data_IF_507027682014
#
_entry.id   IF_507027682014
#
_cell.length_a   1.000
_cell.length_b   1.000
_cell.length_c   1.000
_cell.angle_alpha   90.00
_cell.angle_beta   90.00
_cell.angle_gamma   90.00
#
_symmetry.space_group_name_H-M   'P 1'
#
loop_
_entity.id
_entity.type
_entity.pdbx_description
1 polymer ?
#
# COMPACT_ATOMS: atom_id res chain seq x y z
N UNK A 1 -30.68 -10.17 53.64
CA UNK A 1 -32.12 -9.99 54.49
C UNK A 1 -32.66 -8.47 54.12
N UNK A 2 -33.91 -8.87 53.35
CA UNK A 2 -34.96 -7.98 52.45
C UNK A 2 -34.70 -6.49 52.46
N UNK A 3 -34.83 -5.67 51.19
CA UNK A 3 -36.20 -5.83 50.78
C UNK A 3 -36.22 -5.33 48.76
N UNK A 4 -37.05 -6.25 48.15
CA UNK A 4 -37.33 -5.83 47.45
C UNK A 4 -38.80 -4.81 47.35
N UNK A 5 -38.55 -3.65 46.15
CA UNK A 5 -39.76 -2.50 45.86
C UNK A 5 -39.94 -2.56 44.41
N UNK A 6 -40.80 -3.30 44.36
CA UNK A 6 -41.57 -3.00 42.69
C UNK A 6 -42.25 -1.84 42.64
N UNK A 7 -42.03 -1.39 41.55
CA UNK A 7 -42.85 -0.33 41.31
C UNK A 7 -42.74 -0.21 39.72
N UNK A 8 -43.77 -0.47 38.63
CA UNK A 8 -44.03 -1.15 37.68
C UNK A 8 -44.45 0.62 36.61
N UNK A 9 -43.68 0.29 35.17
CA UNK A 9 -43.95 1.44 34.24
C UNK A 9 -44.88 1.71 33.56
N UNK A 10 -44.54 3.48 33.45
CA UNK A 10 -45.23 3.89 32.36
C UNK A 10 -44.16 5.09 32.11
N UNK A 11 -43.85 5.12 30.89
CA UNK A 11 -44.02 6.15 29.77
C UNK A 11 -42.98 7.46 29.61
N UNK A 12 -41.66 7.23 28.42
CA UNK A 12 -41.29 7.96 27.55
C UNK A 12 -39.95 9.17 27.93
N UNK A 13 -39.12 8.37 27.37
CA UNK A 13 -38.16 9.98 26.49
C UNK A 13 -37.13 10.19 27.49
N UNK A 14 -35.46 9.75 27.30
CA UNK A 14 -34.70 10.60 27.71
C UNK A 14 -33.11 9.92 27.96
N UNK A 15 -32.35 10.26 26.72
CA UNK A 15 -31.13 10.11 26.91
C UNK A 15 -30.27 8.88 28.01
N UNK A 16 -29.82 7.46 27.29
CA UNK A 16 -28.38 7.26 27.41
C UNK A 16 -27.14 7.93 28.05
N UNK A 17 -26.99 8.27 28.96
CA UNK A 17 -25.37 8.99 29.42
C UNK A 17 -24.71 7.54 29.40
N UNK A 18 -23.68 7.61 28.25
CA UNK A 18 -22.38 6.91 28.37
C UNK A 18 -21.28 7.89 29.23
N UNK A 19 -20.86 7.28 30.65
CA UNK A 19 -19.75 7.49 31.05
C UNK A 19 -18.69 7.56 30.42
N UNK A 20 -17.58 9.01 29.86
CA UNK A 20 -16.52 8.21 29.80
C UNK A 20 -15.34 8.41 30.61
N UNK A 21 -15.00 7.50 31.20
CA UNK A 21 -13.72 7.60 31.98
C UNK A 21 -12.57 8.46 31.29
N UNK A 22 -12.10 9.09 31.21
CA UNK A 22 -10.93 9.51 30.26
C UNK A 22 -9.96 9.45 30.72
N UNK A 23 -9.05 8.57 30.34
CA UNK A 23 -7.06 8.41 30.13
C UNK A 23 -6.47 9.79 29.75
N UNK A 24 -5.78 10.26 31.25
CA UNK A 24 -5.34 11.10 30.93
C UNK A 24 -3.52 11.23 30.10
N UNK A 25 -3.69 10.17 29.34
CA UNK A 25 -2.29 10.07 28.37
C UNK A 25 -2.50 9.64 27.03
N UNK A 26 -3.48 10.05 26.52
CA UNK A 26 -3.75 10.01 25.23
C UNK A 26 -4.02 11.63 24.25
N UNK A 27 -3.19 12.66 23.66
CA UNK A 27 -3.74 13.47 23.62
C UNK A 27 -4.38 13.94 21.97
N UNK A 28 -4.77 12.53 21.62
CA UNK A 28 -5.07 12.61 20.06
C UNK A 28 -6.33 11.59 19.81
N UNK A 29 -7.56 12.12 21.26
CA UNK A 29 -8.59 11.27 21.08
C UNK A 29 -9.61 11.95 20.73
N UNK A 30 -9.15 13.30 19.86
CA UNK A 30 -10.28 14.31 18.84
C UNK A 30 -9.97 13.90 17.79
N UNK A 31 -10.31 13.18 16.95
CA UNK A 31 -10.96 13.60 15.57
C UNK A 31 -11.08 12.30 15.04
N UNK A 32 -12.14 11.33 15.31
CA UNK A 32 -11.90 10.24 14.54
C UNK A 32 -13.80 10.00 14.55
N UNK A 33 -14.46 10.81 13.64
CA UNK A 33 -15.77 11.01 13.89
C UNK A 33 -16.44 11.84 12.29
N UNK A 34 -16.34 11.15 11.06
CA UNK A 34 -16.27 11.72 9.73
C UNK A 34 -15.88 11.21 8.23
N UNK A 35 -15.30 9.22 8.52
CA UNK A 35 -14.88 9.66 7.14
C UNK A 35 -15.28 7.71 7.05
N UNK A 36 -16.09 7.57 7.62
CA UNK A 36 -16.43 6.30 7.09
C UNK A 36 -17.59 6.03 6.02
N UNK A 37 -17.62 6.98 4.92
CA UNK A 37 -18.60 7.12 4.13
C UNK A 37 -18.20 6.71 2.96
N UNK A 38 -16.69 6.79 2.41
CA UNK A 38 -15.76 6.57 1.71
C UNK A 38 -15.25 5.27 1.55
N UNK A 39 -15.28 4.65 1.97
CA UNK A 39 -14.84 2.77 2.14
C UNK A 39 -15.73 1.98 1.50
N UNK A 40 -17.18 2.28 1.82
CA UNK A 40 -18.12 1.33 1.45
C UNK A 40 -18.67 1.37 -0.13
N UNK A 41 -18.36 2.34 -0.90
CA UNK A 41 -18.86 2.86 -2.55
C UNK A 41 -17.82 2.47 -3.25
N UNK A 42 -16.57 1.96 -3.12
CA UNK A 42 -14.93 1.45 -3.77
C UNK A 42 -15.08 -0.05 -3.82
N UNK A 43 -15.98 -0.42 -2.71
CA UNK A 43 -15.96 -1.80 -2.45
C UNK A 43 -17.29 -2.52 -3.37
N UNK A 44 -17.82 -1.60 -4.46
CA UNK A 44 -19.04 -2.12 -5.22
C UNK A 44 -18.64 -2.56 -6.80
N UNK A 45 -16.97 -1.86 -7.08
CA UNK A 45 -16.93 -2.17 -8.77
C UNK A 45 -15.62 -2.75 -8.96
N UNK A 46 -15.77 -4.30 -7.97
CA UNK A 46 -15.10 -5.13 -8.07
C UNK A 46 -15.33 -6.36 -9.01
N UNK A 47 -15.13 -6.52 -10.76
CA UNK A 47 -15.03 -7.35 -11.38
C UNK A 47 -14.70 -8.62 -11.48
N UNK A 48 -14.13 -8.71 -10.46
CA UNK A 48 -12.96 -9.70 -9.77
C UNK A 48 -14.09 -10.58 -8.37
N UNK A 49 -13.80 -11.96 -8.69
CA UNK A 49 -14.36 -12.50 -8.05
C UNK A 49 -13.34 -13.25 -6.82
N UNK A 50 -13.34 -12.72 -5.60
CA UNK A 50 -12.17 -12.85 -4.43
C UNK A 50 -12.52 -14.33 -3.54
N UNK A 51 -11.86 -15.11 -2.99
CA UNK A 51 -11.52 -15.78 -2.56
C UNK A 51 -11.85 -15.14 -0.97
N UNK A 52 -12.12 -15.78 0.27
CA UNK A 52 -11.99 -15.42 1.69
C UNK A 52 -10.92 -14.78 1.91
N UNK A 53 -9.78 -15.45 1.96
CA UNK A 53 -8.68 -14.74 2.41
C UNK A 53 -7.90 -13.84 1.24
N UNK A 54 -8.11 -14.04 0.04
CA UNK A 54 -7.74 -12.66 -0.21
C UNK A 54 -8.56 -11.63 -0.08
N UNK A 55 -9.94 -11.58 -0.01
CA UNK A 55 -10.66 -10.44 0.50
C UNK A 55 -9.72 -9.83 1.70
N UNK A 56 -9.79 -11.05 2.58
CA UNK A 56 -8.93 -10.18 4.67
C UNK A 56 -7.85 -9.72 3.82
N UNK A 57 -6.83 -10.24 2.95
CA UNK A 57 -5.47 -9.31 2.58
C UNK A 57 -5.63 -7.98 2.09
N UNK A 58 -6.46 -8.25 1.05
CA UNK A 58 -6.89 -7.24 0.05
C UNK A 58 -7.56 -5.91 1.48
N UNK A 59 -8.63 -6.22 2.18
CA UNK A 59 -8.96 -5.15 3.09
C UNK A 59 -7.78 -4.74 3.98
N UNK A 60 -6.94 -5.43 4.98
CA UNK A 60 -5.96 -5.27 5.38
C UNK A 60 -4.61 -4.31 4.92
N UNK A 61 -4.75 -4.71 3.47
CA UNK A 61 -3.51 -3.79 2.49
C UNK A 61 -4.69 -2.20 2.56
N UNK A 62 -5.48 -2.16 2.73
CA UNK A 62 -6.59 -1.07 2.24
C UNK A 62 -6.35 -0.18 3.66
N UNK A 63 -5.92 -0.58 4.45
CA UNK A 63 -6.04 0.51 5.68
C UNK A 63 -4.43 1.41 5.97
N UNK A 64 -3.69 0.51 4.90
CA UNK A 64 -2.22 1.20 4.84
C UNK A 64 -1.86 1.94 3.58
N UNK A 65 -2.94 1.43 2.24
CA UNK A 65 -2.23 2.61 1.20
C UNK A 65 -3.71 3.07 0.77
N UNK A 66 -3.62 4.05 0.07
CA UNK A 66 -4.75 4.13 -0.86
C UNK A 66 -4.80 3.86 -2.73
N UNK A 67 -5.85 3.24 -3.14
CA UNK A 67 -5.85 2.97 -4.46
C UNK A 67 -6.15 4.39 -5.29
N UNK A 68 -5.49 4.54 -6.36
CA UNK A 68 -5.91 5.95 -6.82
C UNK A 68 -6.95 5.93 -7.53
N UNK A 69 -8.20 6.98 -7.33
CA UNK A 69 -9.11 7.04 -8.25
C UNK A 69 -9.08 6.66 -9.82
N UNK A 70 -10.14 6.12 -10.20
CA UNK A 70 -10.59 5.70 -11.49
C UNK A 70 -9.77 4.49 -11.76
N UNK A 71 -8.85 3.88 -10.59
CA UNK A 71 -8.29 2.34 -10.55
C UNK A 71 -9.33 1.31 -10.09
N UNK A 72 -9.36 0.68 -10.84
CA UNK A 72 -10.47 -0.92 -10.87
C UNK A 72 -9.31 -1.98 -10.13
N UNK A 73 -9.90 -3.18 -9.45
CA UNK A 73 -9.32 -4.15 -9.42
C UNK A 73 -9.31 -4.83 -10.81
N UNK A 74 -8.45 -5.37 -11.27
CA UNK A 74 -8.43 -6.15 -12.70
C UNK A 74 -8.30 -7.59 -12.54
N UNK A 75 -6.98 -7.91 -11.68
CA UNK A 75 -6.92 -9.07 -11.55
C UNK A 75 -5.77 -9.33 -10.23
N UNK A 76 -6.10 -10.44 -9.95
CA UNK A 76 -5.29 -11.14 -8.52
C UNK A 76 -4.71 -12.27 -8.87
N UNK A 77 -3.56 -12.41 -8.69
CA UNK A 77 -2.32 -13.36 -8.92
C UNK A 77 -1.98 -14.19 -7.69
N UNK A 78 -1.39 -15.31 -7.28
CA UNK A 78 -1.12 -15.82 -6.38
C UNK A 78 0.34 -16.29 -6.54
N UNK A 79 1.17 -16.07 -5.99
CA UNK A 79 2.36 -16.38 -6.37
C UNK A 79 4.03 -17.17 -5.39
N UNK A 80 4.94 -16.78 -5.17
CA UNK A 80 5.74 -16.96 -3.94
C UNK A 80 6.47 -15.99 -4.31
N UNK A 81 6.98 -15.19 -3.09
CA UNK A 81 8.15 -14.44 -3.17
C UNK A 81 8.97 -14.57 -1.70
N UNK A 82 10.32 -14.77 -1.94
CA UNK A 82 11.24 -15.19 -1.06
C UNK A 82 11.23 -16.30 0.14
N UNK A 83 9.99 -17.20 -0.84
CA UNK A 83 9.92 -18.62 -0.30
C UNK A 83 7.69 -18.51 0.64
N UNK A 84 7.53 -17.25 0.83
CA UNK A 84 6.37 -17.02 1.54
C UNK A 84 5.21 -16.63 -0.08
N UNK A 85 4.24 -17.60 0.50
CA UNK A 85 2.84 -17.30 -0.50
C UNK A 85 2.52 -15.83 -0.33
N UNK A 86 2.21 -15.60 -1.83
CA UNK A 86 1.96 -13.88 -1.69
C UNK A 86 0.38 -13.88 -2.56
N UNK A 87 -0.32 -12.62 -2.27
CA UNK A 87 -1.35 -12.26 -3.84
C UNK A 87 -0.66 -10.76 -3.61
N UNK A 88 -0.94 -11.07 -5.06
CA UNK A 88 -0.66 -9.62 -5.88
C UNK A 88 -2.02 -9.28 -6.37
N UNK A 89 -2.12 -8.02 -6.11
CA UNK A 89 -3.48 -7.33 -6.36
C UNK A 89 -3.24 -6.31 -7.60
N UNK A 90 -3.94 -6.26 -9.09
CA UNK A 90 -3.50 -5.33 -10.25
C UNK A 90 -4.73 -4.54 -10.10
N UNK A 91 -4.67 -3.17 -10.04
CA UNK A 91 -5.88 -2.28 -10.33
C UNK A 91 -4.86 -1.72 -11.83
N UNK A 92 -5.96 -1.21 -12.46
CA UNK A 92 -5.83 -0.79 -13.87
C UNK A 92 -6.93 0.44 -13.83
N UNK A 93 -6.41 1.94 -15.19
CA UNK A 93 -7.68 2.44 -15.63
C UNK A 93 -7.54 2.85 -17.17
N UNK A 94 -8.70 3.25 -17.50
CA UNK A 94 -9.38 2.83 -18.88
C UNK A 94 -8.64 1.95 -20.29
N UNK A 95 -7.87 2.83 -20.82
CA UNK A 95 -7.63 1.79 -22.25
C UNK A 95 -5.82 1.55 -21.91
N UNK A 96 -5.47 2.14 -21.10
CA UNK A 96 -3.75 1.84 -20.60
C UNK A 96 -3.57 0.49 -19.77
N UNK A 97 -4.65 -0.36 -19.90
CA UNK A 97 -4.45 -1.34 -18.89
C UNK A 97 -3.70 -2.49 -19.17
N UNK A 98 -2.55 -2.67 -19.78
CA UNK A 98 -2.00 -3.76 -20.59
C UNK A 98 -0.76 -3.79 -19.78
N UNK A 99 -0.20 -4.88 -20.14
CA UNK A 99 1.29 -4.65 -19.08
C UNK A 99 2.13 -4.15 -20.13
N UNK A 100 3.09 -3.25 -19.10
CA UNK A 100 3.83 -2.00 -19.49
C UNK A 100 2.82 -1.12 -19.27
N UNK A 101 1.42 -0.66 -19.37
CA UNK A 101 0.92 0.22 -19.36
C UNK A 101 0.45 1.01 -17.96
N UNK A 102 -0.89 1.98 -17.75
CA UNK A 102 -0.88 2.32 -16.41
C UNK A 102 -1.46 1.21 -15.69
N UNK A 103 -0.67 1.23 -14.24
CA UNK A 103 -1.34 0.48 -13.14
C UNK A 103 -1.23 0.80 -11.48
N UNK A 104 -1.89 0.21 -11.00
CA UNK A 104 -1.62 0.17 -9.36
C UNK A 104 -1.73 -1.09 -9.02
N UNK A 105 -0.65 -1.87 -8.74
CA UNK A 105 -0.46 -2.85 -8.04
C UNK A 105 0.31 -2.95 -6.64
N UNK A 106 -0.21 -3.76 -5.79
CA UNK A 106 0.19 -4.61 -4.88
C UNK A 106 0.56 -5.69 -4.26
N UNK A 107 1.55 -6.01 -3.44
CA UNK A 107 1.69 -7.46 -3.31
C UNK A 107 1.42 -7.85 -1.37
N UNK A 108 0.99 -8.53 -1.09
CA UNK A 108 0.64 -8.83 0.29
C UNK A 108 1.22 -10.82 1.10
N UNK A 109 1.94 -11.12 1.77
CA UNK A 109 1.58 -11.86 1.82
C UNK A 109 0.45 -12.88 2.38
N UNK A 110 0.15 -14.51 2.17
CA UNK A 110 -1.23 -14.86 1.86
C UNK A 110 -1.55 -15.09 3.33
N UNK A 111 -0.33 -15.05 4.25
CA UNK A 111 -0.55 -15.92 5.63
C UNK A 111 -0.61 -14.85 6.77
N UNK A 112 0.02 -13.67 6.51
CA UNK A 112 0.12 -12.62 7.58
C UNK A 112 -0.01 -11.27 7.35
N UNK A 113 -1.23 -11.62 6.03
CA UNK A 113 -1.17 -10.49 5.80
C UNK A 113 -0.24 -9.05 5.16
N UNK A 114 1.28 -9.21 5.06
CA UNK A 114 2.22 -8.38 5.39
C UNK A 114 1.99 -7.49 3.72
N UNK A 115 2.07 -6.42 3.93
CA UNK A 115 2.45 -5.32 2.92
C UNK A 115 3.92 -5.63 2.13
N UNK A 116 4.08 -6.18 1.30
CA UNK A 116 5.51 -6.34 0.73
C UNK A 116 6.03 -5.17 -0.11
N UNK A 117 5.01 -4.53 -1.04
CA UNK A 117 5.24 -3.18 -1.68
C UNK A 117 4.28 -3.92 -2.36
N UNK A 118 4.13 -1.84 -2.77
CA UNK A 118 2.92 -1.10 -4.10
C UNK A 118 4.08 -0.83 -5.04
N UNK A 119 2.94 -0.34 -5.88
CA UNK A 119 3.54 0.47 -7.17
C UNK A 119 2.25 1.46 -7.80
N UNK A 120 2.69 2.29 -7.98
CA UNK A 120 1.70 3.22 -9.05
C UNK A 120 2.75 3.54 -10.43
N UNK A 121 2.27 3.00 -11.51
CA UNK A 121 2.63 3.56 -12.50
C UNK A 121 1.58 4.22 -13.46
N UNK A 122 1.80 5.74 -13.53
CA UNK A 122 1.21 6.84 -13.90
C UNK A 122 1.47 8.16 -14.70
N UNK A 123 0.76 7.98 -16.00
CA UNK A 123 1.29 9.10 -16.58
C UNK A 123 1.44 10.96 -16.03
N UNK A 124 0.73 10.86 -14.82
CA UNK A 124 1.31 12.01 -14.10
C UNK A 124 2.33 12.10 -13.23
N UNK A 125 3.23 11.28 -13.39
CA UNK A 125 4.83 11.06 -12.78
C UNK A 125 5.73 11.11 -14.29
N UNK A 126 4.84 11.76 -14.83
CA UNK A 126 6.26 11.28 -16.61
C UNK A 126 6.85 12.64 -16.16
N UNK A 127 8.35 12.30 -16.82
CA UNK A 127 9.53 13.33 -16.28
C UNK A 127 9.44 14.29 -16.83
N UNK A 128 9.94 15.29 -16.22
CA UNK A 128 9.62 16.92 -16.13
C UNK A 128 9.10 17.30 -15.43
N UNK A 129 8.29 16.49 -14.66
CA UNK A 129 7.47 17.09 -13.14
C UNK A 129 8.95 17.43 -12.09
N UNK A 130 8.13 18.70 -11.53
CA UNK A 130 9.38 18.76 -10.35
C UNK A 130 9.24 17.46 -9.29
N UNK A 131 10.52 17.43 -8.70
CA UNK A 131 10.27 16.24 -7.86
C UNK A 131 10.85 16.79 -6.54
N UNK A 132 10.51 16.32 -5.08
CA UNK A 132 10.70 16.64 -4.07
C UNK A 132 12.01 16.45 -3.75
N UNK A 133 12.89 17.00 -3.24
CA UNK A 133 14.32 17.33 -2.59
C UNK A 133 14.55 15.67 -1.96
N UNK A 134 15.70 15.55 -1.80
CA UNK A 134 16.04 14.51 -1.08
C UNK A 134 15.56 14.22 0.41
N UNK A 135 15.32 15.92 0.79
CA UNK A 135 15.23 15.68 2.62
C UNK A 135 13.52 15.65 2.61
N UNK A 136 13.14 16.39 1.70
CA UNK A 136 11.32 15.82 1.75
C UNK A 136 10.86 14.98 1.49
N UNK A 137 11.98 14.40 0.50
CA UNK A 137 11.76 12.59 0.32
C UNK A 137 12.09 11.78 1.54
N UNK A 138 12.90 12.07 2.26
CA UNK A 138 13.47 11.26 3.45
C UNK A 138 12.24 11.21 4.57
N UNK A 139 11.52 12.67 4.69
CA UNK A 139 10.50 13.15 5.53
C UNK A 139 9.12 12.33 5.15
N UNK A 140 9.00 12.06 3.71
CA UNK A 140 7.35 11.35 3.28
C UNK A 140 7.65 10.15 3.23
N UNK A 141 8.68 9.34 3.29
CA UNK A 141 9.55 7.83 2.78
C UNK A 141 8.90 7.24 4.41
N UNK A 142 9.50 8.46 5.75
CA UNK A 142 10.14 8.03 6.93
C UNK A 142 8.20 7.69 7.22
N UNK A 143 7.79 9.05 7.15
CA UNK A 143 5.72 8.90 7.41
C UNK A 143 5.56 7.76 6.87
N UNK A 144 5.99 7.57 5.48
CA UNK A 144 5.08 6.22 4.81
C UNK A 144 5.67 4.74 5.53
N UNK A 145 6.96 4.80 5.70
CA UNK A 145 7.26 3.60 6.16
C UNK A 145 6.89 3.20 7.49
N UNK A 146 6.81 4.19 8.18
CA UNK A 146 6.40 3.97 9.80
C UNK A 146 4.97 3.99 10.06
N UNK A 147 4.12 4.20 9.33
CA UNK A 147 2.93 3.90 8.89
C UNK A 147 2.50 2.57 8.73
N UNK A 148 2.84 1.77 7.67
CA UNK A 148 2.96 0.76 6.92
C UNK A 148 3.53 -0.75 8.23
N UNK A 149 4.68 0.28 9.04
CA UNK A 149 5.10 -0.78 9.93
C UNK A 149 6.03 0.30 11.12
N UNK A 150 5.99 0.41 12.37
CA UNK A 150 5.79 1.24 12.73
C UNK A 150 7.33 1.05 13.21
N UNK A 151 7.84 -0.32 13.76
CA UNK A 151 9.11 -1.36 14.16
C UNK A 151 10.12 -1.33 12.97
N UNK A 152 9.64 -0.80 11.61
CA UNK A 152 10.57 -1.27 10.17
C UNK A 152 11.89 -0.14 10.56
N UNK A 153 10.84 0.82 10.73
CA UNK A 153 11.88 2.41 10.29
C UNK A 153 13.33 2.60 11.45
N UNK A 154 12.96 1.80 12.41
CA UNK A 154 13.96 1.92 13.51
C UNK A 154 15.26 1.04 12.83
N UNK A 155 14.95 -0.15 12.27
CA UNK A 155 16.02 -1.15 11.95
C UNK A 155 16.53 -0.36 10.59
N UNK A 156 16.33 0.45 10.02
CA UNK A 156 16.49 0.46 8.31
C UNK A 156 18.24 1.39 8.28
N UNK A 157 19.21 1.13 7.82
CA UNK A 157 20.07 2.23 7.16
C UNK A 157 20.11 2.81 5.94
N UNK A 158 20.04 3.99 5.99
CA UNK A 158 19.53 5.04 4.83
C UNK A 158 21.04 4.60 3.93
N UNK A 159 21.16 4.06 2.62
CA UNK A 159 22.16 4.01 1.56
C UNK A 159 22.37 5.46 1.17
N UNK A 160 21.08 5.49 -0.33
CA UNK A 160 21.22 6.69 -0.75
C UNK A 160 19.29 7.20 -0.80
N UNK A 161 19.62 8.38 -1.39
CA UNK A 161 18.12 9.25 -1.96
C UNK A 161 18.84 9.69 -3.58
N UNK A 162 18.11 9.20 -4.45
CA UNK A 162 18.12 9.50 -5.71
C UNK A 162 17.18 9.42 -7.26
N UNK A 163 17.08 9.94 -8.06
CA UNK A 163 15.90 10.11 -8.70
C UNK A 163 15.84 8.31 -9.72
N UNK A 164 14.90 8.11 -9.75
CA UNK A 164 15.12 6.72 -10.30
C UNK A 164 13.29 6.78 -11.58
N UNK A 165 14.07 5.91 -12.06
CA UNK A 165 12.81 6.13 -13.44
C UNK A 165 12.33 4.99 -13.99
N UNK A 166 11.11 4.77 -14.32
CA UNK A 166 10.67 3.41 -15.01
C UNK A 166 9.69 4.24 -16.53
N UNK A 167 9.68 3.03 -17.49
CA UNK A 167 9.42 3.16 -18.36
C UNK A 167 8.03 2.40 -18.72
N UNK A 168 6.89 3.37 -19.14
CA UNK A 168 5.54 2.83 -19.13
C UNK A 168 5.00 3.14 -20.84
N UNK A 169 4.12 2.54 -21.23
CA UNK A 169 3.74 2.55 -22.54
C UNK A 169 1.71 3.29 -22.14
N UNK A 170 2.26 4.44 -22.77
CA UNK A 170 0.45 5.06 -22.60
C UNK A 170 0.25 5.36 -24.11
N UNK A 171 -0.90 5.54 -24.18
CA UNK A 171 -1.99 5.43 -25.67
C UNK A 171 -0.69 4.85 -27.08
N UNK A 172 -0.09 4.31 -26.71
CA UNK A 172 0.80 3.49 -27.58
C UNK A 172 2.38 4.02 -27.68
N UNK A 173 2.24 5.36 -26.28
CA UNK A 173 3.69 5.88 -26.81
C UNK A 173 4.32 5.29 -25.27
N UNK A 174 6.26 5.60 -25.31
CA UNK A 174 6.89 5.29 -24.42
C UNK A 174 6.54 6.68 -23.41
N UNK A 175 6.70 6.81 -22.16
CA UNK A 175 6.73 7.51 -21.72
C UNK A 175 7.24 7.36 -20.13
N UNK A 176 8.02 7.96 -19.49
CA UNK A 176 9.16 7.56 -18.40
C UNK A 176 8.91 8.74 -17.35
N UNK A 177 8.26 7.36 -16.36
CA UNK A 177 7.89 7.64 -15.20
C UNK A 177 9.21 7.85 -14.11
N UNK A 178 9.19 9.18 -13.33
CA UNK A 178 10.31 9.57 -12.34
C UNK A 178 9.53 9.83 -10.72
N UNK A 179 10.93 9.45 -10.17
CA UNK A 179 10.60 10.14 -9.00
C UNK A 179 11.85 9.75 -8.08
N UNK A 180 11.70 10.32 -6.58
CA UNK A 180 12.94 9.81 -5.63
C UNK A 180 12.95 8.79 -5.07
N UNK A 181 14.16 7.88 -4.54
CA UNK A 181 13.97 6.49 -4.03
C UNK A 181 14.98 6.70 -3.17
N UNK A 182 14.30 7.15 -2.33
CA UNK A 182 14.82 6.37 -0.84
C UNK A 182 15.20 5.14 0.01
N UNK A 183 16.65 4.85 -0.86
CA UNK A 183 16.90 3.07 -0.29
C UNK A 183 17.67 3.04 0.55
N UNK A 184 16.98 1.93 1.10
CA UNK A 184 17.69 1.20 2.91
C UNK A 184 17.96 0.42 2.72
N UNK A 185 18.85 -0.12 3.41
CA UNK A 185 19.40 -1.88 3.87
C UNK A 185 19.12 -1.91 5.90
N UNK A 186 18.51 -2.82 5.80
CA UNK A 186 18.02 -3.91 6.87
C UNK A 186 19.76 -4.76 7.39
N UNK A 187 20.61 -4.34 8.17
CA UNK A 187 21.67 -5.37 8.19
C UNK A 187 21.31 -6.91 8.70
N UNK A 188 20.05 -6.91 10.00
CA UNK A 188 19.96 -8.21 10.85
C UNK A 188 19.09 -8.82 9.32
N UNK A 189 18.83 -8.57 8.56
CA UNK A 189 18.41 -9.39 7.92
C UNK A 189 18.57 -9.64 6.78
N UNK A 190 19.53 -8.64 6.10
CA UNK A 190 20.32 -8.64 4.87
C UNK A 190 19.25 -7.91 3.56
N UNK A 191 18.14 -7.97 3.96
CA UNK A 191 16.88 -7.34 3.11
C UNK A 191 17.64 -5.80 2.76
N UNK A 192 16.69 -5.43 1.79
CA UNK A 192 16.45 -3.85 1.13
C UNK A 192 14.89 -3.79 1.51
N UNK A 193 14.72 -2.09 1.64
CA UNK A 193 14.08 -1.62 1.48
C UNK A 193 14.00 -0.30 0.37
N UNK A 194 12.87 -0.24 0.02
CA UNK A 194 12.84 1.45 -0.64
C UNK A 194 10.86 2.03 -0.98
N UNK A 195 11.18 3.03 -0.90
CA UNK A 195 10.55 3.92 -1.07
C UNK A 195 10.75 5.19 -2.57
N UNK A 196 9.80 4.91 -3.35
CA UNK A 196 9.87 5.82 -4.72
C UNK A 196 9.08 7.06 -4.41
N UNK A 197 9.04 8.23 -4.01
CA UNK A 197 8.44 9.02 -4.24
C UNK A 197 7.70 10.56 -5.26
N UNK A 198 7.30 10.41 -5.37
CA UNK A 198 6.81 11.00 -6.66
C UNK A 198 6.28 12.98 -6.58
N UNK A 199 6.09 13.44 -7.92
CA UNK A 199 5.67 14.87 -7.53
C UNK A 199 4.70 14.93 -6.62
N UNK A 200 4.27 16.00 -6.00
CA UNK A 200 2.79 16.07 -5.23
C UNK A 200 3.31 15.30 -3.74
N UNK A 201 4.50 14.50 -3.63
CA UNK A 201 4.72 13.63 -2.43
C UNK A 201 4.07 12.40 -2.53
N UNK A 202 3.38 12.26 -3.74
CA UNK A 202 3.00 10.45 -3.79
C UNK A 202 3.79 9.23 -4.06
N UNK A 203 3.21 8.03 -3.53
CA UNK A 203 4.32 7.05 -2.89
C UNK A 203 4.31 6.36 -4.55
N UNK A 204 5.08 6.42 -5.38
CA UNK A 204 5.31 5.44 -6.68
C UNK A 204 5.34 4.05 -6.45
N UNK A 205 6.42 3.94 -5.39
CA UNK A 205 6.60 2.58 -4.77
C UNK A 205 7.20 2.65 -4.02
N UNK A 206 6.88 1.30 -3.13
CA UNK A 206 7.03 0.29 -1.74
C UNK A 206 7.79 -0.61 -2.07
N UNK A 207 8.68 -1.13 -1.55
CA UNK A 207 9.30 -2.52 -1.46
C UNK A 207 10.20 -2.92 -0.23
N UNK A 208 9.34 -3.82 0.85
CA UNK A 208 10.54 -4.81 1.75
C UNK A 208 10.93 -6.18 1.27
N UNK A 209 12.23 -6.75 2.25
CA UNK A 209 12.38 -8.25 1.99
C UNK A 209 12.99 -8.55 1.21
N UNK A 210 14.05 -7.17 0.12
CA UNK A 210 14.35 -7.78 -0.88
C UNK A 210 15.61 -8.30 -0.99
N UNK A 211 16.40 -9.29 -1.09
CA UNK A 211 16.83 -10.09 -1.44
C UNK A 211 18.01 -9.45 -3.08
N UNK A 212 19.36 -8.89 -2.58
CA UNK A 212 19.93 -8.95 -3.74
C UNK A 212 20.74 -10.14 -4.13
N UNK A 213 21.04 -10.63 -4.92
CA UNK A 213 22.16 -11.71 -5.46
C UNK A 213 23.35 -10.93 -5.61
N UNK A 214 24.25 -10.25 -4.86
CA UNK A 214 25.64 -10.06 -5.47
C UNK A 214 26.30 -11.10 -6.72
N UNK A 215 25.79 -12.22 -6.39
CA UNK A 215 26.76 -13.27 -7.57
C UNK A 215 26.41 -13.37 -8.77
N UNK A 216 24.94 -13.11 -8.91
CA UNK A 216 24.73 -12.44 -10.25
C UNK A 216 24.68 -11.03 -10.62
N UNK A 217 24.48 -10.38 -9.71
CA UNK A 217 24.85 -8.90 -9.50
C UNK A 217 23.19 -8.34 -10.24
N UNK A 218 22.30 -9.18 -9.52
CA UNK A 218 20.81 -8.85 -9.79
C UNK A 218 20.02 -8.69 -8.88
N UNK A 219 18.76 -8.69 -8.78
CA UNK A 219 17.62 -9.02 -7.56
C UNK A 219 17.24 -10.33 -7.32
N UNK A 220 17.64 -11.25 -6.34
CA UNK A 220 17.35 -11.87 -6.44
C UNK A 220 15.84 -12.30 -5.48
N UNK A 221 14.57 -11.84 -5.19
CA UNK A 221 13.72 -11.25 -5.12
C UNK A 221 12.63 -11.53 -6.34
N UNK A 222 11.52 -12.30 -6.59
CA UNK A 222 10.66 -11.64 -7.12
C UNK A 222 10.36 -10.47 -7.48
N UNK A 223 9.73 -9.61 -8.56
CA UNK A 223 9.19 -8.79 -9.04
C UNK A 223 8.03 -8.64 -9.24
N UNK A 224 6.94 -8.72 -8.67
CA UNK A 224 5.36 -8.71 -8.73
C UNK A 224 4.59 -8.12 -9.38
N UNK A 225 5.12 -7.10 -8.76
CA UNK A 225 4.42 -5.58 -9.07
C UNK A 225 5.47 -5.14 -10.33
N UNK A 226 5.99 -5.76 -11.09
CA UNK A 226 7.29 -4.78 -12.08
C UNK A 226 6.58 -5.49 -13.49
N UNK A 227 6.03 -4.83 -14.53
CA UNK A 227 5.45 -5.06 -15.91
C UNK A 227 6.51 -6.18 -16.65
N UNK A 228 7.79 -5.10 -16.54
CA UNK A 228 9.06 -6.31 -16.98
C UNK A 228 9.03 -7.72 -16.49
N UNK A 229 8.56 -7.97 -15.52
CA UNK A 229 9.01 -9.40 -14.72
C UNK A 229 8.28 -10.29 -14.77
N UNK A 230 6.52 -9.61 -15.03
CA UNK A 230 5.21 -10.20 -15.51
C UNK A 230 5.28 -10.39 -17.07
N UNK A 231 5.92 -9.66 -18.18
CA UNK A 231 6.08 -9.92 -19.19
C UNK A 231 6.76 -11.12 -19.89
N UNK A 232 7.74 -11.22 -19.30
CA UNK A 232 8.44 -12.77 -19.40
C UNK A 232 7.74 -14.12 -19.03
N UNK A 233 6.78 -13.96 -18.29
CA UNK A 233 5.96 -15.19 -17.89
C UNK A 233 4.75 -15.33 -18.74
N UNK A 234 5.21 -16.55 -19.16
CA UNK A 234 4.19 -16.89 -20.67
C UNK A 234 2.81 -17.05 -20.45
N UNK A 235 1.56 -17.24 -18.98
CA UNK A 235 0.53 -16.91 -18.53
C UNK A 235 0.24 -15.64 -19.03
N UNK A 236 0.78 -14.76 -19.46
CA UNK A 236 0.60 -12.89 -18.96
C UNK A 236 0.18 -12.31 -20.48
N UNK A 237 0.68 -13.41 -21.61
CA UNK A 237 0.25 -13.01 -23.09
C UNK A 237 -1.02 -13.22 -23.10
#
# INVERSE_FOLDING_TARGET
MKYLFLVCVTGFLLSGCTTIVEDPLNPYAHKIENDISSTQDERSKLNVTLNKQQQTALDYALDFIKVPENYALAQVYEGVQAGDDVFVFRFTKGENAQIGGEHFSFVVTANENLLLGVMWMDKQFEKGVELPSEEETAEIAREYITNVDPDLFSKLQVQWIAPHDETISVDGKEVTVTGMKYKCYIPAEKTYVWVVVGTGGEIITFERGLVWDSGLGRRGTESWIYDAWLAERSWMK
#
